data_IF_195917805164
#
_entry.id   IF_195917805164
#
_cell.length_a   1.000
_cell.length_b   1.000
_cell.length_c   1.000
_cell.angle_alpha   90.00
_cell.angle_beta   90.00
_cell.angle_gamma   90.00
#
_symmetry.space_group_name_H-M   'P 1'
#
loop_
_entity.id
_entity.type
_entity.pdbx_description
1 polymer ?
#
# COMPACT_ATOMS: atom_id res chain seq x y z
N UNK A 1 -45.71 13.64 17.62
CA UNK A 1 -45.30 12.60 16.55
C UNK A 1 -45.47 12.91 14.85
N UNK A 2 -45.92 14.46 14.38
CA UNK A 2 -45.86 14.74 13.29
C UNK A 2 -44.25 14.65 12.85
N UNK A 3 -43.35 15.21 13.49
CA UNK A 3 -41.98 15.39 13.03
C UNK A 3 -40.83 13.54 13.12
N UNK A 4 -41.83 12.83 14.11
CA UNK A 4 -40.85 11.34 14.20
C UNK A 4 -41.25 10.93 13.10
N UNK A 5 -42.19 10.72 12.02
CA UNK A 5 -41.78 9.69 10.86
C UNK A 5 -41.02 10.33 9.66
N UNK A 6 -40.83 11.67 9.66
CA UNK A 6 -40.17 12.02 8.68
C UNK A 6 -38.67 12.27 9.44
N UNK A 7 -38.68 11.68 10.20
CA UNK A 7 -37.01 11.47 11.46
C UNK A 7 -36.50 10.40 10.97
N UNK A 8 -37.37 9.39 11.22
CA UNK A 8 -37.87 8.22 11.21
C UNK A 8 -36.92 7.38 9.61
N UNK A 9 -37.72 8.18 8.88
CA UNK A 9 -37.85 7.67 7.21
C UNK A 9 -36.05 8.42 7.01
N UNK A 10 -35.67 9.91 7.05
CA UNK A 10 -34.41 10.23 6.72
C UNK A 10 -33.47 9.32 7.69
N UNK A 11 -34.14 8.88 8.80
CA UNK A 11 -32.48 7.85 9.60
C UNK A 11 -32.49 6.40 8.33
N UNK A 12 -33.41 6.05 8.22
CA UNK A 12 -33.37 4.54 7.10
C UNK A 12 -32.84 5.26 6.11
N UNK A 13 -33.10 6.34 5.35
CA UNK A 13 -32.84 6.71 3.78
C UNK A 13 -30.89 7.01 4.12
N UNK A 14 -30.54 7.21 5.16
CA UNK A 14 -28.98 7.55 5.90
C UNK A 14 -28.07 6.39 5.93
N UNK A 15 -29.35 5.56 6.87
CA UNK A 15 -28.57 3.98 7.16
C UNK A 15 -28.72 3.20 5.73
N UNK A 16 -29.43 3.23 4.82
CA UNK A 16 -29.45 2.74 3.07
C UNK A 16 -28.17 3.16 2.89
N UNK A 17 -28.39 4.46 2.60
CA UNK A 17 -27.32 4.94 1.54
C UNK A 17 -25.83 5.02 2.27
N UNK A 18 -25.62 5.05 3.42
CA UNK A 18 -24.40 4.40 4.12
C UNK A 18 -24.00 3.23 4.27
N UNK A 19 -24.75 2.30 3.92
CA UNK A 19 -24.96 1.24 3.50
C UNK A 19 -24.02 0.89 2.12
N UNK A 20 -24.78 1.50 1.52
CA UNK A 20 -24.43 1.73 -0.28
C UNK A 20 -23.49 2.30 -0.46
N UNK A 21 -22.81 3.06 0.14
CA UNK A 21 -21.32 3.54 0.54
C UNK A 21 -20.07 2.59 0.67
N UNK A 22 -20.49 2.13 1.94
CA UNK A 22 -19.96 1.15 2.01
C UNK A 22 -19.38 -0.11 1.68
N UNK A 23 -20.45 -0.96 1.08
CA UNK A 23 -20.32 -1.99 -0.05
C UNK A 23 -20.32 -1.71 -1.13
N UNK A 24 -20.71 -0.07 -1.64
CA UNK A 24 -20.25 0.52 -3.19
C UNK A 24 -18.96 -0.40 -3.52
N UNK A 25 -19.20 -0.61 -5.17
CA UNK A 25 -17.57 -0.48 -5.69
C UNK A 25 -16.86 0.60 -5.79
N UNK A 26 -15.49 -0.39 -5.24
CA UNK A 26 -14.41 1.01 -5.23
C UNK A 26 -13.82 0.57 -6.22
N UNK A 27 -12.50 1.41 -7.02
CA UNK A 27 -11.87 1.59 -7.60
C UNK A 27 -10.18 1.12 -7.21
N UNK A 28 -9.84 -0.61 -7.12
CA UNK A 28 -8.72 -0.96 -7.00
C UNK A 28 -7.55 -0.22 -8.08
N UNK A 29 -6.43 0.25 -6.90
CA UNK A 29 -5.33 0.54 -7.66
C UNK A 29 -4.20 -0.78 -7.86
N UNK A 30 -3.38 -1.15 -8.32
CA UNK A 30 -2.41 -1.58 -8.62
C UNK A 30 -1.55 -1.22 -9.77
N UNK A 31 -0.50 -1.29 -9.59
CA UNK A 31 0.90 -0.85 -10.35
C UNK A 31 1.34 -2.24 -11.17
N UNK A 32 1.63 -1.46 -12.28
CA UNK A 32 2.41 -2.85 -13.30
C UNK A 32 3.91 -2.05 -13.73
N UNK A 33 5.08 -2.62 -13.11
CA UNK A 33 6.35 -2.43 -13.57
C UNK A 33 7.07 -3.15 -14.33
N UNK A 34 6.99 -2.72 -15.51
CA UNK A 34 8.04 -3.32 -16.35
C UNK A 34 9.45 -2.88 -16.21
N UNK A 35 10.63 -4.20 -16.60
CA UNK A 35 11.99 -4.05 -16.58
C UNK A 35 12.24 -4.88 -17.53
N UNK A 36 13.65 -4.34 -17.99
CA UNK A 36 13.91 -3.31 -18.25
C UNK A 36 13.52 -2.03 -18.68
N UNK A 37 13.90 -0.67 -18.43
CA UNK A 37 13.54 0.84 -19.38
C UNK A 37 13.56 0.58 -20.97
N UNK A 38 12.52 1.11 -21.65
CA UNK A 38 13.06 0.99 -23.09
C UNK A 38 13.89 1.41 -23.63
N UNK A 39 14.67 2.81 -22.83
CA UNK A 39 16.17 3.00 -22.98
C UNK A 39 16.91 2.99 -22.06
N UNK A 40 18.47 2.11 -21.95
CA UNK A 40 19.14 1.78 -20.56
C UNK A 40 20.06 2.60 -21.57
N UNK A 41 20.29 4.38 -20.22
CA UNK A 41 21.67 4.75 -20.72
C UNK A 41 22.54 4.75 -19.40
N UNK A 42 23.76 5.46 -20.06
CA UNK A 42 25.07 4.79 -19.29
C UNK A 42 25.59 4.16 -19.57
N UNK A 43 26.88 4.12 -18.51
CA UNK A 43 27.75 2.81 -19.05
C UNK A 43 28.04 1.56 -18.49
N UNK A 44 27.41 0.41 -19.09
CA UNK A 44 27.24 -0.41 -18.59
C UNK A 44 28.04 -1.01 -17.07
N UNK A 45 27.83 -1.52 -15.78
CA UNK A 45 28.42 -1.74 -14.44
C UNK A 45 29.08 -3.22 -14.72
N UNK A 46 29.97 -3.77 -14.40
CA UNK A 46 31.09 -4.75 -14.43
C UNK A 46 30.33 -5.89 -14.28
N UNK A 47 29.51 -5.95 -13.13
CA UNK A 47 28.70 -7.17 -12.06
C UNK A 47 27.47 -7.54 -12.69
N UNK A 48 26.31 -6.16 -12.61
CA UNK A 48 25.14 -6.96 -12.66
C UNK A 48 24.37 -5.37 -13.44
N UNK A 49 23.46 -5.18 -13.97
CA UNK A 49 22.26 -4.50 -13.12
C UNK A 49 21.58 -4.53 -12.47
N UNK A 50 20.93 -3.44 -12.05
CA UNK A 50 20.51 -3.28 -10.99
C UNK A 50 18.85 -2.15 -11.03
N UNK A 51 17.48 -2.55 -10.47
CA UNK A 51 17.02 -1.39 -10.37
C UNK A 51 16.01 -2.14 -8.77
N UNK A 52 16.44 -1.07 -8.03
CA UNK A 52 15.70 -1.39 -6.59
C UNK A 52 14.05 -1.12 -6.85
N UNK A 53 13.36 -1.89 -6.00
CA UNK A 53 11.95 -2.21 -6.81
C UNK A 53 11.19 -2.68 -4.43
N UNK A 54 11.19 -1.81 -4.06
CA UNK A 54 11.23 -2.19 -2.83
C UNK A 54 9.42 -2.35 -2.62
N UNK A 55 8.54 -3.49 -2.82
CA UNK A 55 7.38 -3.54 -2.38
C UNK A 55 7.36 -3.39 -1.06
N UNK A 56 5.97 -2.68 -0.45
CA UNK A 56 5.63 -2.52 1.27
C UNK A 56 5.39 -4.13 1.39
N UNK A 57 4.78 -4.55 0.74
CA UNK A 57 4.19 -6.22 0.79
C UNK A 57 5.38 -7.26 0.25
N UNK A 58 6.38 -6.63 0.18
CA UNK A 58 7.11 -7.78 -1.14
C UNK A 58 6.91 -8.47 -1.85
N UNK A 59 5.78 -9.15 -1.98
CA UNK A 59 5.37 -9.75 -3.50
C UNK A 59 4.22 -9.29 -3.60
N UNK A 60 3.82 -9.47 -5.50
CA UNK A 60 3.27 -9.09 -6.01
C UNK A 60 2.47 -9.85 -6.38
N UNK A 61 1.32 -9.40 -7.18
CA UNK A 61 0.16 -10.34 -7.23
C UNK A 61 0.30 -11.20 -8.73
N UNK A 62 1.18 -10.49 -9.61
CA UNK A 62 1.36 -11.49 -11.13
C UNK A 62 2.60 -10.61 -11.58
N UNK A 63 3.83 -11.66 -11.66
CA UNK A 63 5.10 -12.12 -12.34
C UNK A 63 4.91 -12.19 -13.63
N UNK A 64 5.44 -11.57 -14.71
CA UNK A 64 5.46 -12.27 -16.38
C UNK A 64 6.87 -11.93 -16.80
N UNK A 65 7.49 -12.84 -17.22
CA UNK A 65 9.22 -12.69 -17.96
C UNK A 65 8.92 -13.49 -19.01
N UNK A 66 9.39 -12.88 -19.99
CA UNK A 66 10.20 -13.30 -21.29
C UNK A 66 11.72 -13.37 -21.39
N UNK A 67 12.19 -14.56 -21.96
CA UNK A 67 13.43 -15.00 -21.91
C UNK A 67 13.43 -14.99 -23.33
N UNK A 68 14.52 -13.71 -24.14
CA UNK A 68 14.92 -14.20 -25.83
C UNK A 68 15.81 -16.11 -26.14
N UNK A 69 15.60 -15.61 -27.05
CA UNK A 69 16.41 -17.34 -27.62
C UNK A 69 17.76 -17.33 -27.71
N UNK A 70 18.21 -15.66 -27.94
CA UNK A 70 19.46 -15.30 -27.89
C UNK A 70 19.83 -14.33 -26.64
N UNK A 71 20.14 -14.72 -25.71
CA UNK A 71 20.37 -13.99 -24.91
C UNK A 71 21.38 -13.09 -24.70
N UNK A 72 21.29 -11.55 -24.42
CA UNK A 72 22.38 -10.61 -24.37
C UNK A 72 23.96 -11.10 -23.76
N UNK A 73 24.99 -10.90 -24.22
CA UNK A 73 26.41 -11.00 -23.58
C UNK A 73 26.34 -10.95 -21.96
N UNK A 74 26.84 -11.99 -21.52
CA UNK A 74 27.19 -11.95 -20.19
C UNK A 74 28.42 -10.52 -19.74
N UNK A 75 28.13 -9.72 -18.68
CA UNK A 75 28.77 -8.91 -18.30
C UNK A 75 30.13 -9.33 -18.23
N UNK A 76 31.02 -8.36 -17.84
CA UNK A 76 32.61 -8.91 -17.80
C UNK A 76 32.91 -9.27 -16.77
N UNK A 77 32.47 -9.11 -15.34
CA UNK A 77 32.34 -9.55 -14.29
C UNK A 77 31.31 -10.28 -13.50
N UNK A 78 30.41 -10.68 -14.97
CA UNK A 78 29.38 -11.62 -13.86
C UNK A 78 29.87 -12.56 -13.24
N UNK A 79 29.23 -12.99 -12.21
CA UNK A 79 29.29 -14.58 -11.51
C UNK A 79 28.82 -15.16 -12.00
N UNK A 80 29.32 -16.49 -11.71
CA UNK A 80 28.74 -17.77 -11.96
C UNK A 80 27.93 -18.89 -11.64
N UNK A 81 26.51 -19.11 -11.34
CA UNK A 81 26.00 -19.35 -12.49
C UNK A 81 25.64 -17.90 -12.94
N UNK A 82 25.55 -17.54 -14.32
CA UNK A 82 24.88 -15.78 -15.05
C UNK A 82 23.84 -15.97 -14.68
N UNK A 83 23.44 -14.64 -13.68
CA UNK A 83 21.96 -14.14 -13.67
C UNK A 83 21.78 -13.68 -15.02
N UNK A 84 20.03 -14.19 -14.96
CA UNK A 84 19.75 -13.56 -16.66
C UNK A 84 18.59 -12.88 -16.08
N UNK A 85 17.50 -13.18 -14.85
CA UNK A 85 16.61 -12.36 -14.37
C UNK A 85 16.67 -12.70 -13.15
N UNK A 86 16.35 -11.69 -12.22
CA UNK A 86 16.28 -12.04 -10.24
C UNK A 86 15.42 -10.69 -9.96
N UNK A 87 14.53 -11.44 -8.91
CA UNK A 87 13.31 -10.19 -8.29
C UNK A 87 13.72 -9.89 -6.98
N UNK A 88 15.02 -10.49 -6.31
CA UNK A 88 16.46 -10.36 -5.26
C UNK A 88 17.60 -10.37 -5.45
N UNK A 89 18.39 -9.61 -4.62
CA UNK A 89 19.97 -9.68 -4.80
C UNK A 89 20.55 -10.99 -4.41
N UNK A 90 20.13 -11.71 -3.50
CA UNK A 90 20.17 -13.27 -2.95
C UNK A 90 18.76 -14.11 -2.66
N UNK A 91 18.59 -14.22 -4.06
CA UNK A 91 16.95 -14.59 -4.24
C UNK A 91 16.76 -16.41 -3.52
N UNK A 92 17.60 -16.95 -3.83
CA UNK A 92 17.55 -18.06 -2.55
C UNK A 92 17.36 -17.92 -1.11
N UNK A 93 18.11 -17.19 -0.32
CA UNK A 93 18.15 -16.51 1.11
C UNK A 93 16.47 -15.51 1.03
N UNK A 94 16.55 -14.91 0.18
CA UNK A 94 14.94 -14.12 0.04
C UNK A 94 13.83 -14.71 0.04
N UNK A 95 13.88 -16.15 -0.71
CA UNK A 95 12.57 -16.53 -1.24
C UNK A 95 12.42 -15.35 -2.55
N UNK A 96 13.48 -15.29 -3.21
CA UNK A 96 12.88 -14.33 -4.40
C UNK A 96 13.19 -15.28 -6.08
N UNK A 97 12.68 -14.70 -7.23
CA UNK A 97 12.92 -15.56 -8.01
C UNK A 97 14.55 -14.92 -8.59
N UNK A 98 14.47 -16.50 -9.61
CA UNK A 98 15.85 -16.68 -10.03
C UNK A 98 15.75 -17.28 -11.12
N UNK A 99 16.08 -17.05 -12.11
CA UNK A 99 16.57 -17.24 -13.72
C UNK A 99 18.16 -17.59 -14.11
N UNK A 100 18.93 -18.13 -14.03
CA UNK A 100 20.46 -18.26 -13.78
C UNK A 100 20.83 -19.27 -15.21
N UNK A 101 21.49 -18.99 -16.02
CA UNK A 101 22.39 -19.32 -17.18
C UNK A 101 23.23 -20.37 -16.46
N UNK A 102 23.14 -21.85 -16.60
CA UNK A 102 24.18 -23.16 -16.41
C UNK A 102 24.20 -24.04 -17.80
N UNK A 103 25.48 -23.49 -17.82
CA UNK A 103 26.00 -24.02 -19.44
C UNK A 103 25.22 -23.90 -20.23
N UNK A 104 24.34 -24.93 -20.87
CA UNK A 104 23.25 -24.81 -21.81
C UNK A 104 21.93 -24.58 -21.59
N UNK A 105 21.42 -24.62 -20.01
CA UNK A 105 20.25 -24.71 -19.46
C UNK A 105 20.11 -23.40 -18.69
N UNK A 106 18.95 -22.82 -18.75
CA UNK A 106 18.10 -21.67 -18.15
C UNK A 106 17.33 -23.04 -17.17
N UNK A 107 17.80 -22.10 -15.65
CA UNK A 107 17.37 -23.14 -14.12
C UNK A 107 16.39 -21.88 -13.78
N UNK A 108 15.27 -21.90 -13.34
CA UNK A 108 14.25 -21.03 -13.11
C UNK A 108 13.87 -21.78 -11.47
N UNK A 109 13.99 -20.84 -10.55
CA UNK A 109 13.88 -21.40 -9.55
C UNK A 109 13.53 -20.28 -8.70
N UNK A 110 12.72 -20.08 -7.24
CA UNK A 110 12.07 -19.26 -6.31
C UNK A 110 12.81 -20.09 -5.18
N UNK A 111 13.48 -19.16 -4.27
CA UNK A 111 13.91 -19.50 -3.20
C UNK A 111 14.88 -20.59 -3.21
N UNK A 112 14.65 -21.80 -2.60
CA UNK A 112 15.71 -23.07 -2.84
C UNK A 112 14.79 -24.17 -3.47
N UNK A 113 13.46 -23.73 -4.03
CA UNK A 113 12.71 -24.48 -5.32
C UNK A 113 13.02 -23.91 -6.63
N UNK A 114 13.86 -25.04 -7.13
CA UNK A 114 13.55 -25.41 -8.92
C UNK A 114 12.59 -25.78 -9.55
N UNK A 115 11.76 -24.86 -9.76
CA UNK A 115 10.57 -25.15 -10.97
C UNK A 115 10.35 -25.09 -11.90
N UNK A 116 11.33 -25.48 -12.83
CA UNK A 116 11.92 -26.08 -14.07
C UNK A 116 13.41 -25.67 -14.75
N UNK A 117 13.89 -26.19 -15.52
CA UNK A 117 15.09 -26.47 -16.53
C UNK A 117 14.99 -26.41 -17.90
N UNK A 118 14.91 -25.25 -18.26
CA UNK A 118 14.74 -25.66 -20.05
C UNK A 118 15.96 -24.84 -20.77
N UNK A 119 15.90 -25.82 -22.02
CA UNK A 119 17.09 -25.83 -22.88
C UNK A 119 16.79 -23.97 -23.22
N UNK A 120 18.31 -23.63 -22.84
CA UNK A 120 18.22 -22.11 -23.81
C UNK A 120 17.96 -21.98 -25.51
N UNK A 121 17.78 -22.82 -25.97
CA UNK A 121 17.43 -22.90 -26.46
C UNK A 121 15.67 -23.17 -27.45
N UNK A 122 14.84 -22.98 -27.96
CA UNK A 122 13.54 -23.43 -28.35
C UNK A 122 12.55 -22.25 -27.64
N UNK A 123 12.95 -20.65 -27.69
CA UNK A 123 12.75 -19.50 -26.98
C UNK A 123 11.56 -18.93 -28.13
N UNK A 124 10.70 -17.98 -27.82
CA UNK A 124 11.29 -17.43 -26.35
C UNK A 124 10.37 -18.11 -25.47
N UNK A 125 11.31 -18.35 -24.52
CA UNK A 125 10.50 -18.78 -22.82
C UNK A 125 9.50 -17.60 -21.98
N UNK A 126 8.27 -18.19 -21.88
CA UNK A 126 7.38 -17.05 -21.17
C UNK A 126 6.98 -17.58 -19.93
N UNK A 127 7.39 -17.17 -18.70
CA UNK A 127 7.22 -17.42 -18.08
C UNK A 127 6.26 -16.52 -17.28
N UNK A 128 4.88 -17.07 -16.46
CA UNK A 128 3.83 -16.12 -15.79
C UNK A 128 3.87 -17.29 -14.70
N UNK A 129 3.72 -16.16 -13.14
CA UNK A 129 3.44 -16.51 -12.02
C UNK A 129 1.89 -15.80 -11.44
N UNK A 130 1.23 -16.36 -10.83
CA UNK A 130 0.29 -15.63 -10.18
C UNK A 130 -0.23 -16.59 -9.14
N UNK A 131 -1.29 -16.49 -8.36
CA UNK A 131 -2.13 -16.98 -7.80
C UNK A 131 -2.15 -18.33 -7.86
N UNK A 132 -2.37 -19.01 -8.94
CA UNK A 132 -2.88 -20.40 -8.97
C UNK A 132 -1.23 -21.08 -9.51
N UNK A 133 -0.33 -20.48 -9.26
CA UNK A 133 1.12 -20.90 -9.54
C UNK A 133 1.72 -20.27 -10.22
N UNK A 134 2.75 -21.00 -11.12
CA UNK A 134 3.53 -20.87 -12.42
C UNK A 134 2.76 -21.69 -13.60
N UNK A 135 3.13 -21.31 -14.87
CA UNK A 135 3.68 -21.79 -16.10
C UNK A 135 4.87 -21.16 -16.98
N UNK A 136 5.19 -21.83 -17.83
CA UNK A 136 6.23 -21.49 -18.85
C UNK A 136 5.49 -22.21 -20.50
N UNK A 137 5.84 -21.09 -21.12
CA UNK A 137 5.57 -21.53 -22.00
C UNK A 137 6.57 -21.28 -23.12
N UNK A 138 6.99 -22.61 -23.99
CA UNK A 138 8.12 -22.16 -24.82
C UNK A 138 7.76 -22.47 -26.17
N UNK A 139 8.74 -22.97 -27.15
CA UNK A 139 8.31 -23.11 -28.59
C UNK A 139 7.37 -24.01 -28.98
N UNK A 140 7.67 -24.88 -27.72
CA UNK A 140 6.86 -26.23 -28.28
C UNK A 140 6.00 -26.96 -26.81
N UNK A 141 5.47 -27.75 -26.86
CA UNK A 141 4.55 -27.89 -25.50
C UNK A 141 5.34 -28.72 -24.62
N UNK A 142 6.56 -29.29 -25.47
CA UNK A 142 7.67 -30.21 -24.63
C UNK A 142 8.80 -29.63 -23.72
N UNK A 143 8.52 -27.83 -24.38
CA UNK A 143 9.27 -27.05 -23.33
C UNK A 143 8.42 -26.22 -22.66
N UNK A 144 7.05 -26.41 -22.51
CA UNK A 144 6.18 -25.80 -21.71
C UNK A 144 6.17 -26.64 -20.48
N UNK A 145 5.68 -26.25 -19.56
CA UNK A 145 5.50 -26.52 -18.14
C UNK A 145 4.37 -25.64 -16.94
N UNK A 146 4.10 -26.32 -16.02
CA UNK A 146 3.26 -25.66 -15.10
C UNK A 146 3.02 -26.10 -14.14
N UNK A 147 3.40 -25.54 -12.52
CA UNK A 147 3.19 -26.19 -11.64
C UNK A 147 2.68 -24.96 -9.96
N UNK A 148 2.35 -25.62 -9.25
CA UNK A 148 1.72 -25.02 -8.30
C UNK A 148 2.99 -24.36 -7.33
N UNK A 149 2.59 -23.17 -6.53
CA UNK A 149 3.83 -22.22 -6.20
C UNK A 149 3.31 -21.60 -4.94
N UNK A 150 3.93 -22.50 -3.31
CA UNK A 150 3.52 -22.28 -2.30
C UNK A 150 3.28 -20.63 -1.76
N UNK A 151 3.83 -20.03 -2.34
CA UNK A 151 3.81 -18.18 -1.65
C UNK A 151 4.63 -17.57 -3.05
N UNK A 152 4.00 -16.18 -3.43
CA UNK A 152 4.70 -15.68 -4.47
C UNK A 152 6.21 -14.83 -4.48
N UNK A 153 6.72 -15.20 -4.88
CA UNK A 153 8.11 -14.81 -5.06
C UNK A 153 8.37 -13.36 -4.85
N UNK A 154 9.07 -13.76 -3.76
CA UNK A 154 9.73 -12.34 -2.84
C UNK A 154 10.41 -10.92 -4.26
N UNK A 155 10.23 -9.39 -4.22
CA UNK A 155 10.83 -8.48 -4.97
C UNK A 155 10.95 -7.25 -4.04
N UNK A 156 12.63 -7.32 -4.17
CA UNK A 156 13.51 -6.43 -3.26
C UNK A 156 13.84 -5.26 -4.48
N UNK A 157 14.05 -5.77 -5.99
CA UNK A 157 14.81 -5.18 -6.62
C UNK A 157 14.40 -6.18 -8.20
N UNK A 158 14.56 -5.62 -9.28
CA UNK A 158 15.19 -6.64 -10.25
C UNK A 158 16.53 -6.10 -10.88
N UNK A 159 17.23 -7.60 -11.44
CA UNK A 159 18.57 -7.71 -11.45
C UNK A 159 18.78 -8.59 -12.75
N UNK A 160 20.37 -8.23 -13.08
CA UNK A 160 20.64 -9.28 -14.47
C UNK A 160 22.01 -9.13 -14.75
N UNK A 161 22.85 -10.05 -14.47
CA UNK A 161 24.16 -9.93 -15.53
C UNK A 161 24.91 -9.93 -16.41
N UNK A 162 23.59 -9.77 -17.34
CA UNK A 162 23.41 -9.18 -18.97
C UNK A 162 23.28 -8.13 -19.28
N UNK A 163 24.22 -7.71 -20.86
CA UNK A 163 24.30 -6.63 -21.34
C UNK A 163 23.02 -5.68 -21.23
N UNK A 164 22.29 -5.08 -20.90
CA UNK A 164 20.46 -4.84 -21.22
C UNK A 164 20.65 -4.07 -22.29
N UNK A 165 21.49 -3.36 -23.01
CA UNK A 165 21.77 -2.22 -23.70
C UNK A 165 21.41 -2.98 -25.15
N UNK A 166 22.21 -3.73 -24.85
CA UNK A 166 22.61 -5.06 -26.46
C UNK A 166 20.79 -6.13 -27.11
N UNK A 167 20.75 -5.94 -27.88
CA UNK A 167 19.94 -7.42 -28.62
C UNK A 167 19.52 -8.20 -27.74
N UNK A 168 18.66 -9.04 -27.52
CA UNK A 168 18.42 -10.05 -26.77
C UNK A 168 18.08 -9.95 -25.28
N UNK A 169 17.78 -8.92 -24.47
CA UNK A 169 17.30 -8.02 -23.15
C UNK A 169 16.25 -9.22 -22.61
N UNK A 170 16.53 -9.71 -21.40
CA UNK A 170 15.08 -10.88 -20.74
C UNK A 170 14.19 -9.32 -20.47
N UNK A 171 13.22 -9.55 -20.22
CA UNK A 171 11.95 -8.64 -19.28
C UNK A 171 11.12 -9.06 -18.65
N UNK A 172 10.77 -8.32 -17.71
CA UNK A 172 10.12 -8.52 -16.74
C UNK A 172 8.40 -7.69 -16.19
N UNK A 173 7.55 -7.91 -16.35
CA UNK A 173 6.52 -6.99 -15.79
C UNK A 173 5.50 -7.78 -14.58
N UNK A 174 5.81 -6.53 -13.79
CA UNK A 174 4.96 -7.37 -12.36
C UNK A 174 3.75 -6.48 -12.22
N UNK A 175 2.76 -6.43 -11.48
CA UNK A 175 2.00 -6.26 -10.92
C UNK A 175 2.02 -6.56 -9.82
N UNK A 176 2.09 -5.36 -9.08
CA UNK A 176 1.29 -5.27 -7.23
C UNK A 176 0.23 -5.70 -7.37
N UNK A 177 0.01 -6.44 -5.74
CA UNK A 177 -1.13 -6.50 -5.05
C UNK A 177 -2.00 -5.30 -5.07
N UNK A 178 -3.28 -5.65 -4.90
CA UNK A 178 -3.83 -3.91 -4.15
C UNK A 178 -3.42 -3.27 -3.44
N UNK A 179 -2.63 -1.77 -3.56
CA UNK A 179 -2.42 -1.24 -2.65
C UNK A 179 -2.82 0.11 -2.41
N UNK A 180 -3.64 0.39 -2.90
CA UNK A 180 -4.93 1.79 -2.77
C UNK A 180 -6.60 1.29 -3.66
N UNK A 181 -7.40 2.23 -2.98
CA UNK A 181 -8.43 1.92 -3.43
C UNK A 181 -9.24 3.70 -3.97
N UNK A 182 -9.80 3.88 -4.55
CA UNK A 182 -10.33 5.01 -4.56
C UNK A 182 -12.14 4.90 -4.34
N UNK A 183 -12.34 5.46 -3.77
CA UNK A 183 -13.77 5.66 -4.00
C UNK A 183 -14.83 5.98 -4.75
N UNK A 184 -15.91 5.32 -5.39
CA UNK A 184 -16.49 5.45 -7.00
C UNK A 184 -17.23 7.01 -6.71
N UNK A 185 -17.58 7.33 -7.45
CA UNK A 185 -18.90 8.48 -7.55
C UNK A 185 -19.97 8.40 -6.52
N UNK A 186 -20.39 6.91 -6.92
CA UNK A 186 -21.68 5.87 -5.97
C UNK A 186 -21.46 6.84 -4.53
N UNK A 187 -20.58 5.99 -3.76
CA UNK A 187 -20.11 5.78 -2.47
C UNK A 187 -19.88 6.87 -2.04
N UNK A 188 -19.48 8.36 -2.79
CA UNK A 188 -18.92 9.86 -2.43
C UNK A 188 -20.36 10.06 -1.99
N UNK A 189 -21.10 10.30 -3.21
CA UNK A 189 -22.88 10.39 -3.32
C UNK A 189 -23.17 10.30 -2.25
N UNK A 190 -23.57 8.72 -1.59
CA UNK A 190 -24.15 7.67 -0.93
C UNK A 190 -23.50 8.12 0.47
N UNK A 191 -22.36 8.31 0.73
CA UNK A 191 -22.22 8.38 2.10
C UNK A 191 -22.43 10.33 2.15
N UNK A 192 -22.78 11.37 1.71
CA UNK A 192 -23.03 12.45 1.63
C UNK A 192 -24.30 12.51 1.77
N UNK A 193 -25.28 11.44 1.54
CA UNK A 193 -26.82 11.82 1.56
C UNK A 193 -26.88 11.03 2.77
N UNK A 194 -26.11 9.92 3.06
CA UNK A 194 -25.96 9.45 4.62
C UNK A 194 -25.57 10.62 5.82
N UNK A 195 -24.67 10.89 5.37
CA UNK A 195 -24.41 12.25 6.68
C UNK A 195 -25.50 13.21 6.33
N UNK A 196 -25.83 13.91 5.41
CA UNK A 196 -26.98 15.06 5.81
C UNK A 196 -28.54 14.54 6.02
N UNK A 197 -29.12 13.22 5.27
CA UNK A 197 -29.74 12.72 6.19
C UNK A 197 -30.17 12.28 7.79
N UNK A 198 -28.72 11.67 7.99
CA UNK A 198 -28.66 11.61 9.26
C UNK A 198 -28.85 12.86 10.20
N UNK A 199 -27.94 14.07 9.96
CA UNK A 199 -27.81 15.12 10.32
C UNK A 199 -29.37 15.81 10.57
N UNK A 200 -30.19 15.71 9.57
CA UNK A 200 -31.31 16.36 9.75
C UNK A 200 -32.54 15.30 10.63
N UNK A 201 -32.55 14.51 10.80
CA UNK A 201 -33.10 13.20 11.41
C UNK A 201 -32.76 13.39 12.86
N UNK A 202 -31.26 13.50 13.15
CA UNK A 202 -30.99 14.11 14.43
C UNK A 202 -31.41 15.25 14.88
N UNK A 203 -31.30 16.28 14.45
CA UNK A 203 -31.86 18.04 14.35
C UNK A 203 -33.69 17.30 14.46
N UNK A 204 -33.96 16.83 13.46
CA UNK A 204 -35.47 16.81 13.73
C UNK A 204 -36.10 16.34 15.55
N UNK A 205 -35.19 15.02 15.72
CA UNK A 205 -35.22 14.45 17.00
C UNK A 205 -34.85 15.63 18.31
N UNK A 206 -33.39 16.62 18.13
CA UNK A 206 -33.21 17.08 18.58
C UNK A 206 -34.09 18.00 19.41
N UNK A 207 -34.35 19.19 18.57
CA UNK A 207 -34.98 20.76 18.28
C UNK A 207 -35.99 20.43 19.70
N UNK A 208 -37.15 19.13 19.70
CA UNK A 208 -37.93 19.13 20.63
C UNK A 208 -37.43 18.91 22.05
N UNK A 209 -36.28 18.43 22.23
CA UNK A 209 -35.42 18.29 23.24
C UNK A 209 -34.70 19.82 24.00
N UNK A 210 -34.19 20.31 22.95
CA UNK A 210 -33.29 21.15 22.92
C UNK A 210 -34.41 22.92 23.87
N UNK A 211 -33.68 23.08 24.63
CA UNK A 211 -34.80 24.05 25.04
C UNK A 211 -34.93 25.06 24.76
N UNK A 212 -36.60 25.54 24.49
CA UNK A 212 -37.12 26.79 23.60
C UNK A 212 -36.71 28.12 23.43
N UNK A 213 -36.05 28.35 24.75
CA UNK A 213 -35.14 29.63 24.85
C UNK A 213 -33.82 29.36 24.77
N UNK A 214 -33.18 30.18 23.50
CA UNK A 214 -31.47 29.82 23.42
C UNK A 214 -31.36 30.65 25.21
N UNK A 215 -30.02 29.86 25.77
CA UNK A 215 -29.55 30.45 26.64
C UNK A 215 -29.28 31.70 26.59
N UNK A 216 -29.73 32.01 27.33
CA UNK A 216 -29.67 33.97 27.16
C UNK A 216 -28.19 33.64 27.42
N UNK A 217 -27.08 34.64 26.08
CA UNK A 217 -26.09 35.17 26.68
C UNK A 217 -25.92 35.87 27.92
N UNK A 218 -26.12 34.74 29.19
CA UNK A 218 -25.63 35.64 30.48
C UNK A 218 -24.05 35.77 29.98
N UNK A 219 -23.29 37.19 30.32
CA UNK A 219 -22.40 37.18 30.55
C UNK A 219 -21.47 36.12 31.70
N UNK A 220 -22.68 35.76 32.33
CA UNK A 220 -22.08 34.95 33.26
C UNK A 220 -21.34 33.79 32.68
N UNK A 221 -21.62 33.07 31.39
CA UNK A 221 -21.53 31.54 31.09
C UNK A 221 -19.97 32.02 30.72
N UNK A 222 -18.72 33.18 31.04
CA UNK A 222 -17.33 32.57 30.38
C UNK A 222 -16.81 33.57 32.14
N UNK A 223 -17.56 34.54 32.64
CA UNK A 223 -17.50 34.98 34.23
C UNK A 223 -17.70 34.04 35.33
N UNK A 224 -18.31 33.13 34.88
CA UNK A 224 -18.75 32.53 35.99
C UNK A 224 -17.74 31.02 36.12
N UNK A 225 -17.13 30.89 34.76
CA UNK A 225 -15.78 29.89 34.70
C UNK A 225 -14.49 30.41 35.66
N UNK A 226 -14.35 31.81 35.29
CA UNK A 226 -13.35 32.36 35.93
C UNK A 226 -13.96 32.87 37.94
N UNK A 227 -15.36 32.69 38.30
CA UNK A 227 -15.64 32.35 39.65
C UNK A 227 -15.45 31.54 40.16
N UNK A 228 -15.21 30.24 39.32
CA UNK A 228 -15.18 28.84 39.61
C UNK A 228 -13.89 28.39 39.91
N UNK A 229 -12.26 28.83 39.28
CA UNK A 229 -11.67 28.35 39.51
C UNK A 229 -11.25 28.28 40.75
N UNK A 230 -10.52 27.03 41.37
CA UNK A 230 -9.99 26.81 42.18
C UNK A 230 -8.75 26.98 42.60
N UNK A 231 -8.11 27.35 43.42
CA UNK A 231 -6.37 27.20 43.15
C UNK A 231 -6.00 25.66 43.04
N UNK A 232 -7.20 24.78 43.17
CA UNK A 232 -6.42 23.49 43.19
C UNK A 232 -6.34 23.11 40.82
N UNK A 233 -7.27 23.98 40.42
CA UNK A 233 -7.80 23.93 39.09
C UNK A 233 -5.91 24.48 38.27
N UNK A 234 -5.86 25.80 38.95
CA UNK A 234 -4.24 26.24 38.75
C UNK A 234 -2.63 25.54 38.81
N UNK A 235 -3.04 24.57 39.98
CA UNK A 235 -1.85 23.51 40.38
C UNK A 235 -1.63 22.71 39.21
N UNK A 236 -3.54 21.91 38.74
CA UNK A 236 -3.62 20.85 37.35
C UNK A 236 -2.96 21.56 36.37
N UNK A 237 -3.77 22.51 35.74
CA UNK A 237 -3.06 23.29 34.58
C UNK A 237 -1.58 23.66 34.41
N UNK A 238 -1.04 23.92 35.84
CA UNK A 238 0.30 24.00 36.19
C UNK A 238 1.13 22.81 35.64
N UNK A 239 0.83 22.21 36.74
CA UNK A 239 1.20 20.36 36.24
C UNK A 239 1.40 19.91 35.13
N UNK A 240 0.19 20.35 34.14
CA UNK A 240 -0.13 19.19 32.87
C UNK A 240 0.82 20.32 31.85
N UNK A 241 0.71 21.89 31.74
CA UNK A 241 1.54 22.14 30.60
C UNK A 241 2.92 22.06 31.37
N UNK A 242 3.54 22.01 32.41
CA UNK A 242 5.10 21.76 32.51
C UNK A 242 5.06 19.97 31.88
N UNK A 243 4.43 19.53 32.47
CA UNK A 243 4.25 18.23 31.73
C UNK A 243 4.35 18.23 30.41
N UNK A 244 3.40 18.87 29.59
CA UNK A 244 3.67 18.44 28.22
C UNK A 244 4.99 19.20 27.10
N UNK A 245 5.54 20.09 28.52
CA UNK A 245 7.03 20.89 27.60
C UNK A 245 7.76 19.44 27.85
N UNK A 246 8.04 18.93 29.58
CA UNK A 246 9.34 18.33 29.71
C UNK A 246 8.90 17.04 29.90
N UNK A 247 7.71 16.32 29.50
CA UNK A 247 7.39 15.19 29.56
C UNK A 247 8.31 14.52 28.29
N UNK A 248 9.27 13.12 28.24
CA UNK A 248 9.96 12.34 27.10
C UNK A 248 8.60 11.86 26.57
N UNK A 249 8.72 12.03 25.20
CA UNK A 249 7.97 11.15 24.05
C UNK A 249 7.62 9.99 24.02
N UNK A 250 6.34 9.34 24.01
CA UNK A 250 5.93 8.05 24.22
C UNK A 250 6.88 7.17 23.39
N UNK A 251 6.72 5.72 23.49
CA UNK A 251 7.74 5.10 23.04
C UNK A 251 7.39 4.89 21.15
N UNK A 252 6.02 5.13 20.83
CA UNK A 252 5.65 5.04 19.76
C UNK A 252 4.93 6.42 19.07
N UNK A 253 5.30 7.21 19.87
CA UNK A 253 4.96 8.99 19.11
C UNK A 253 5.62 8.95 17.78
N UNK A 254 6.81 8.27 17.39
CA UNK A 254 7.61 8.61 16.36
C UNK A 254 6.81 7.59 15.15
N UNK A 255 6.68 6.50 15.44
CA UNK A 255 5.76 5.31 14.85
C UNK A 255 4.19 6.06 13.99
N UNK A 256 3.95 6.42 14.94
CA UNK A 256 2.64 7.58 14.64
C UNK A 256 2.62 8.53 13.93
N UNK A 257 4.02 9.56 14.35
CA UNK A 257 4.50 10.82 13.69
C UNK A 257 4.36 10.30 12.15
N UNK A 258 5.34 9.20 11.86
CA UNK A 258 5.66 8.68 10.54
C UNK A 258 4.07 8.07 9.46
N UNK A 259 3.43 7.04 10.14
CA UNK A 259 2.22 7.16 9.69
C UNK A 259 2.03 8.35 9.26
N UNK A 260 1.78 9.27 9.90
CA UNK A 260 0.95 10.56 9.30
C UNK A 260 1.80 11.30 8.47
N UNK A 261 3.34 11.18 8.39
CA UNK A 261 3.52 11.88 7.30
C UNK A 261 3.76 11.53 5.86
N UNK A 262 3.84 9.91 5.90
CA UNK A 262 3.72 9.04 4.76
C UNK A 262 2.35 8.77 4.26
N UNK A 263 1.29 9.58 4.96
CA UNK A 263 -0.03 9.74 4.16
C UNK A 263 -0.26 9.25 2.71
N UNK A 264 0.33 10.47 2.17
CA UNK A 264 0.09 10.82 0.57
C UNK A 264 1.23 9.91 -0.12
N UNK A 265 2.12 9.31 0.39
CA UNK A 265 2.88 8.17 -0.26
C UNK A 265 2.68 6.83 -0.12
N UNK A 266 1.66 7.12 1.29
CA UNK A 266 0.93 5.16 0.96
C UNK A 266 -0.34 5.17 0.51
N UNK A 267 -0.95 6.23 0.00
CA UNK A 267 -2.33 6.64 -0.08
C UNK A 267 -3.34 6.07 1.10
N UNK A 268 -3.20 6.55 2.03
CA UNK A 268 -3.89 6.21 3.09
C UNK A 268 -3.28 5.92 4.36
N UNK A 269 -4.22 5.94 6.00
CA UNK A 269 -3.17 5.54 7.28
C UNK A 269 -2.59 4.81 7.14
N UNK A 270 -1.41 4.18 6.29
CA UNK A 270 -0.59 2.66 6.40
C UNK A 270 -0.02 2.33 7.55
N UNK A 271 0.09 1.32 8.13
CA UNK A 271 1.04 1.04 8.99
C UNK A 271 2.51 0.29 8.52
N UNK A 272 2.96 1.77 8.43
CA UNK A 272 3.90 2.23 7.97
C UNK A 272 5.59 1.07 8.24
N UNK A 273 5.93 0.49 8.93
CA UNK A 273 6.73 -0.32 9.99
C UNK A 273 6.34 -1.64 9.87
N UNK A 274 4.99 -1.97 10.11
CA UNK A 274 4.68 -3.47 9.98
C UNK A 274 3.58 -3.75 9.36
N UNK A 275 3.27 -5.09 9.56
CA UNK A 275 1.58 -5.38 8.78
C UNK A 275 1.80 -5.61 7.28
N UNK A 276 2.90 -5.39 6.50
CA UNK A 276 2.95 -5.00 5.25
C UNK A 276 2.11 -3.73 4.67
N UNK A 277 2.38 -2.37 5.35
CA UNK A 277 1.57 -1.21 5.23
C UNK A 277 0.10 -1.20 4.63
N UNK A 278 -0.51 -2.23 5.89
CA UNK A 278 -1.96 -2.38 5.71
C UNK A 278 -2.51 -1.32 6.83
N UNK A 279 -3.75 -0.72 6.04
CA UNK A 279 -4.49 0.71 6.68
C UNK A 279 -5.52 -0.31 7.86
N UNK A 280 -5.78 0.46 9.24
CA UNK A 280 -6.54 0.25 10.06
C UNK A 280 -7.92 0.85 9.94
N UNK A 281 -8.66 -0.06 10.52
CA UNK A 281 -10.40 -0.08 9.41
C UNK A 281 -10.69 0.82 11.39
N UNK A 282 -10.39 1.02 12.17
CA UNK A 282 -10.25 2.18 13.78
C UNK A 282 -9.61 3.01 13.69
N UNK A 283 -10.23 3.87 14.48
CA UNK A 283 -10.10 5.33 14.54
C UNK A 283 -9.74 6.14 13.89
N UNK A 284 -10.30 6.15 12.85
CA UNK A 284 -10.40 7.14 11.36
C UNK A 284 -10.30 8.54 11.78
N UNK A 285 -11.04 9.01 12.64
CA UNK A 285 -11.41 10.32 13.36
C UNK A 285 -10.07 11.15 14.40
N UNK A 286 -9.38 9.96 15.06
CA UNK A 286 -8.50 10.39 15.88
C UNK A 286 -7.13 10.23 14.89
N UNK A 287 -6.92 9.36 13.87
CA UNK A 287 -6.06 9.36 12.73
C UNK A 287 -6.01 10.78 11.86
N UNK A 288 -7.05 11.32 11.66
CA UNK A 288 -7.59 12.29 11.01
C UNK A 288 -6.88 13.56 11.28
N UNK A 289 -7.19 13.70 13.20
CA UNK A 289 -6.70 14.75 13.30
C UNK A 289 -5.09 14.68 14.11
N UNK A 290 -4.29 13.57 13.94
CA UNK A 290 -3.34 13.41 14.35
C UNK A 290 -2.43 13.59 12.82
N UNK A 291 -2.63 13.54 11.82
CA UNK A 291 -2.60 13.96 10.41
C UNK A 291 -2.66 15.35 10.41
N UNK A 292 -3.18 16.36 11.01
CA UNK A 292 -3.70 17.87 10.99
C UNK A 292 -2.40 18.63 11.63
N UNK A 293 -2.11 17.59 12.95
CA UNK A 293 -1.43 17.94 13.35
C UNK A 293 0.36 18.00 13.25
N UNK A 294 0.23 16.57 12.91
CA UNK A 294 1.70 15.98 11.97
C UNK A 294 1.59 17.08 10.86
N UNK A 295 1.09 17.27 10.00
CA UNK A 295 1.35 18.61 8.88
C UNK A 295 1.33 19.54 9.47
N UNK A 296 0.91 20.22 10.47
CA UNK A 296 0.73 21.34 11.02
C UNK A 296 2.20 22.11 11.84
N UNK A 297 2.92 20.92 12.08
CA UNK A 297 4.39 21.03 12.90
C UNK A 297 5.45 20.87 11.69
N UNK A 298 5.31 19.97 10.47
CA UNK A 298 6.73 20.06 9.89
C UNK A 298 6.01 21.59 9.27
N UNK A 299 6.13 22.44 9.10
CA UNK A 299 6.20 23.73 8.82
C UNK A 299 6.80 24.86 9.96
N UNK A 300 7.11 24.29 10.92
CA UNK A 300 8.49 25.26 11.67
C UNK A 300 9.78 24.56 11.64
#
# INVERSE_FOLDING_TARGET
MRRLRPALVLALVGLVAGIVGAVGPAKEIATTYSWPPVSTSGSAPSRAWYTPLLLIRQRPETISATLPCEPARSLVDAASPVTVLATARFPRRASGLSITREGKELVIAVGDGVLARVPGSGCPHRLRIDADGWSLEGASQALSGTGELEAMPIVTGFFSALDLRADGRPSIAMTTAVHAVEPSALQKVSWVIAALALAVALLLVALPVLPRRPPRPSGASLKSIGSRAHPADAVVGSVLLAWWVLSPSFYDDGWVLTRQRMFSASGGFSNYYDTFGANSPLGYWLEWVQHWLAQSTSHL
#
